data_IF_504319220003
#
_entry.id   IF_504319220003
#
_cell.length_a   1.000
_cell.length_b   1.000
_cell.length_c   1.000
_cell.angle_alpha   90.00
_cell.angle_beta   90.00
_cell.angle_gamma   90.00
#
_symmetry.space_group_name_H-M   'P 1'
#
loop_
_entity.id
_entity.type
_entity.pdbx_description
1 polymer ?
#
# COMPACT_ATOMS: atom_id res chain seq x y z
N UNK A 1 -2.55 2.68 9.33
CA UNK A 1 -2.81 1.50 9.78
C UNK A 1 -1.57 0.60 9.24
N UNK A 2 -1.07 -0.09 9.99
CA UNK A 2 0.27 -0.94 9.90
C UNK A 2 -0.29 -1.80 8.67
N UNK A 3 0.57 -2.25 8.14
CA UNK A 3 0.67 -3.30 6.98
C UNK A 3 1.89 -4.26 6.94
N UNK A 4 1.81 -5.09 6.74
CA UNK A 4 2.39 -6.13 6.90
C UNK A 4 2.78 -6.98 5.54
N UNK A 5 3.70 -7.07 4.67
CA UNK A 5 3.94 -7.30 3.14
C UNK A 5 4.19 -9.00 3.40
N UNK A 6 2.98 -9.84 2.48
CA UNK A 6 3.43 -11.41 2.52
C UNK A 6 4.70 -11.31 1.51
N UNK A 7 5.26 -12.16 2.26
CA UNK A 7 6.76 -13.09 1.00
C UNK A 7 6.03 -13.15 -0.26
N UNK A 8 5.29 -13.45 -0.81
CA UNK A 8 4.64 -13.74 -1.83
C UNK A 8 4.52 -12.19 -2.73
N UNK A 9 4.08 -10.80 -2.01
CA UNK A 9 4.07 -9.70 -2.13
C UNK A 9 5.62 -9.15 -2.32
N UNK A 10 6.70 -9.44 -1.94
CA UNK A 10 7.67 -9.32 -1.94
C UNK A 10 8.56 -9.60 -2.83
N UNK A 11 8.32 -11.06 -3.33
CA UNK A 11 8.58 -11.77 -4.33
C UNK A 11 8.21 -10.77 -6.02
N UNK A 12 7.26 -10.24 -6.02
CA UNK A 12 6.65 -9.55 -6.86
C UNK A 12 7.89 -8.61 -7.21
N UNK A 13 7.55 -8.70 -8.86
CA UNK A 13 8.68 -7.55 -9.65
C UNK A 13 8.03 -6.14 -9.45
N UNK A 14 8.39 -4.51 -9.48
CA UNK A 14 7.83 -3.46 -9.46
C UNK A 14 6.37 -3.12 -10.04
N UNK A 15 6.49 -3.66 -11.73
CA UNK A 15 5.57 -3.65 -12.40
C UNK A 15 4.11 -4.35 -12.12
N UNK A 16 4.43 -5.58 -11.82
CA UNK A 16 3.18 -6.20 -10.99
C UNK A 16 2.50 -5.72 -10.08
N UNK A 17 3.66 -5.32 -9.14
CA UNK A 17 2.97 -4.22 -7.82
C UNK A 17 2.11 -2.86 -8.31
N UNK A 18 2.88 -2.52 -9.81
CA UNK A 18 1.90 -1.17 -9.56
C UNK A 18 0.62 -1.28 -10.74
N UNK A 19 0.95 -2.62 -11.24
CA UNK A 19 -0.43 -3.20 -12.21
C UNK A 19 -1.72 -3.94 -11.30
N UNK A 20 -1.16 -4.48 -9.67
CA UNK A 20 -2.33 -4.64 -8.83
C UNK A 20 -2.91 -3.33 -8.39
N UNK A 21 -1.90 -2.35 -7.69
CA UNK A 21 -2.26 -1.03 -7.37
C UNK A 21 -3.54 -0.27 -8.22
N UNK A 22 -2.84 -0.05 -9.54
CA UNK A 22 -4.01 0.65 -10.78
C UNK A 22 -5.19 -0.31 -10.70
N UNK A 23 -4.75 -1.72 -11.08
CA UNK A 23 -6.41 -2.05 -11.12
C UNK A 23 -7.14 -2.42 -10.37
N UNK A 24 -6.61 -2.94 -8.52
CA UNK A 24 -7.30 -3.06 -7.69
C UNK A 24 -7.83 -1.81 -7.14
N UNK A 25 -6.80 -1.31 -6.39
CA UNK A 25 -6.98 0.14 -5.48
C UNK A 25 -7.26 1.49 -6.31
N UNK A 26 -7.41 1.67 -7.33
CA UNK A 26 -7.22 3.10 -8.15
C UNK A 26 -9.11 3.18 -8.14
N UNK A 27 -10.03 1.77 -8.98
CA UNK A 27 -11.26 1.94 -8.03
C UNK A 27 -12.09 2.21 -6.94
N UNK A 28 -10.73 2.29 -5.91
CA UNK A 28 -11.61 2.26 -4.14
C UNK A 28 -11.23 3.50 -4.01
N UNK A 29 -9.88 4.19 -4.41
CA UNK A 29 -10.07 5.68 -4.65
C UNK A 29 -10.55 6.46 -5.15
N UNK A 30 -10.88 6.31 -6.11
CA UNK A 30 -12.26 6.89 -7.55
C UNK A 30 -13.38 7.26 -6.60
N UNK A 31 -13.81 6.14 -5.76
CA UNK A 31 -15.46 6.25 -5.32
C UNK A 31 -15.21 6.77 -4.35
N UNK A 32 -14.02 6.84 -3.67
CA UNK A 32 -14.14 8.05 -2.15
C UNK A 32 -12.96 9.31 -2.36
N UNK A 33 -13.19 9.98 -2.92
CA UNK A 33 -12.28 11.14 -3.61
C UNK A 33 -11.97 12.09 -1.99
N UNK A 34 -12.40 12.23 -1.09
CA UNK A 34 -12.66 12.93 -0.02
C UNK A 34 -11.13 11.59 0.95
N UNK A 35 -11.04 10.82 0.73
CA UNK A 35 -9.98 10.27 1.63
C UNK A 35 -8.64 10.34 0.77
N UNK A 36 -7.86 11.41 1.92
CA UNK A 36 -6.09 11.28 1.11
C UNK A 36 -5.59 9.97 1.53
N UNK A 37 -4.69 9.36 1.36
CA UNK A 37 -4.12 8.14 1.62
C UNK A 37 -2.37 8.70 1.68
N UNK A 38 -1.83 8.93 2.29
CA UNK A 38 -0.20 8.28 2.43
C UNK A 38 0.29 7.55 3.09
N UNK A 39 1.15 6.86 2.33
CA UNK A 39 2.53 5.63 2.29
C UNK A 39 3.27 5.88 2.88
N UNK A 40 4.01 5.48 3.89
CA UNK A 40 5.04 5.47 4.04
C UNK A 40 5.94 3.49 4.33
N UNK A 41 6.90 2.97 3.48
CA UNK A 41 7.61 2.33 3.71
C UNK A 41 8.27 2.35 5.47
N UNK A 42 8.19 1.36 6.05
CA UNK A 42 8.70 1.42 7.38
C UNK A 42 9.65 0.07 7.60
N UNK A 43 9.91 -0.52 6.81
CA UNK A 43 10.52 -1.76 6.34
C UNK A 43 11.95 -1.69 7.39
N UNK A 44 12.24 -0.52 6.64
CA UNK A 44 14.23 -0.24 7.05
C UNK A 44 14.40 0.02 8.35
N UNK A 45 13.23 0.65 9.43
CA UNK A 45 12.62 0.92 10.47
C UNK A 45 12.45 0.25 11.72
N UNK A 46 11.48 -0.94 11.56
CA UNK A 46 10.75 -1.55 12.28
C UNK A 46 10.41 -2.99 11.87
N UNK A 47 10.68 -3.92 12.46
CA UNK A 47 10.38 -5.57 11.89
C UNK A 47 8.85 -5.85 11.98
N UNK A 48 7.98 -4.42 12.97
CA UNK A 48 6.71 -5.15 13.25
C UNK A 48 5.43 -4.82 12.24
N UNK A 49 6.08 -4.00 11.01
CA UNK A 49 5.49 -3.36 9.59
C UNK A 49 6.09 -3.12 9.04
N UNK A 50 5.63 -3.90 7.42
CA UNK A 50 6.57 -3.50 6.21
C UNK A 50 5.95 -2.05 6.44
N UNK A 51 5.09 -1.56 6.10
CA UNK A 51 4.46 -0.29 5.32
C UNK A 51 3.44 0.55 6.36
N UNK A 52 2.78 2.05 6.50
CA UNK A 52 2.32 2.03 7.18
C UNK A 52 1.25 2.80 6.10
N UNK A 53 0.16 3.00 6.01
CA UNK A 53 -0.88 3.58 4.93
C UNK A 53 -1.91 4.41 6.52
N UNK A 54 -1.95 5.50 5.97
CA UNK A 54 -2.36 6.96 7.06
C UNK A 54 -3.66 7.33 6.05
N UNK A 55 -4.88 7.17 6.19
CA UNK A 55 -6.12 7.52 5.51
C UNK A 55 -6.46 8.60 6.32
N UNK A 56 -6.65 10.27 5.58
CA UNK A 56 -7.18 11.16 6.56
C UNK A 56 -8.56 11.45 5.65
N UNK A 57 -9.59 11.75 5.59
CA UNK A 57 -10.54 12.44 5.52
C UNK A 57 -11.07 13.42 5.98
#
# INVERSE_FOLDING_TARGET
MHLRALPAWLTLTREKRAEFSTQKLGPIFDKYPTVKVRWYDVEAFSTKASDIAVFET
#
